data_IF_150439034957
#
_entry.id   IF_150439034957
#
_cell.length_a   1.000
_cell.length_b   1.000
_cell.length_c   1.000
_cell.angle_alpha   90.00
_cell.angle_beta   90.00
_cell.angle_gamma   90.00
#
_symmetry.space_group_name_H-M   'P 1'
#
loop_
_entity.id
_entity.type
_entity.pdbx_description
1 polymer ?
#
# COMPACT_ATOMS: atom_id res chain seq x y z
N UNK A 1 -14.02 6.72 12.17
CA UNK A 1 -12.98 7.65 11.78
C UNK A 1 -11.79 7.06 11.55
N UNK A 2 -10.85 7.07 10.76
CA UNK A 2 -9.79 6.05 10.13
C UNK A 2 -8.86 6.82 10.77
N UNK A 3 -7.69 5.81 11.13
CA UNK A 3 -6.61 6.64 12.08
C UNK A 3 -5.96 6.64 11.02
N UNK A 4 -4.75 8.11 10.93
CA UNK A 4 -4.02 8.40 9.64
C UNK A 4 -2.64 7.88 10.24
N UNK A 5 -2.05 7.04 9.22
CA UNK A 5 -0.28 7.28 9.51
C UNK A 5 0.32 8.35 9.47
N UNK A 6 0.52 8.93 10.84
CA UNK A 6 1.23 10.27 11.32
C UNK A 6 2.60 10.06 11.02
N UNK A 7 3.38 10.39 10.07
CA UNK A 7 4.95 10.09 9.93
C UNK A 7 5.97 10.71 11.15
N UNK A 8 5.11 10.78 12.51
CA UNK A 8 5.97 11.71 13.65
C UNK A 8 6.13 10.45 14.85
N UNK A 9 6.01 9.42 14.85
CA UNK A 9 6.18 8.29 16.05
C UNK A 9 6.77 7.22 15.55
N UNK A 10 7.20 6.78 14.85
CA UNK A 10 8.28 5.44 14.55
C UNK A 10 9.27 5.60 14.82
N UNK A 11 10.26 6.31 15.96
CA UNK A 11 11.75 6.20 16.77
C UNK A 11 12.02 5.05 16.89
N UNK A 12 12.34 4.36 15.66
CA UNK A 12 12.99 2.71 16.18
C UNK A 12 13.73 2.67 15.34
N UNK A 13 14.95 2.75 14.49
CA UNK A 13 15.80 2.53 13.86
C UNK A 13 16.63 0.74 13.85
N UNK A 14 15.35 0.23 12.64
CA UNK A 14 16.19 -1.15 12.88
C UNK A 14 15.10 -1.80 11.48
N UNK A 15 16.21 -1.88 10.27
CA UNK A 15 15.60 -2.01 9.38
C UNK A 15 16.43 -1.67 7.91
N UNK A 16 17.44 -2.41 7.25
CA UNK A 16 18.50 -2.02 5.85
C UNK A 16 17.57 -0.84 5.26
N UNK A 17 18.40 -0.63 4.16
CA UNK A 17 17.83 0.48 2.75
C UNK A 17 16.49 -0.34 2.39
N UNK A 18 15.82 1.08 2.14
CA UNK A 18 14.55 0.40 1.45
C UNK A 18 14.94 -0.38 0.00
N UNK A 19 14.37 -0.99 -1.07
CA UNK A 19 14.80 -1.16 -2.19
C UNK A 19 14.70 -0.27 -3.02
N UNK A 20 15.60 0.11 -3.95
CA UNK A 20 15.68 1.43 -4.75
C UNK A 20 14.09 1.33 -5.85
N UNK A 21 13.64 0.38 -5.97
CA UNK A 21 12.07 0.64 -6.50
C UNK A 21 11.36 1.25 -6.01
N UNK A 22 10.93 1.02 -4.34
CA UNK A 22 10.40 1.66 -3.67
C UNK A 22 10.54 2.77 -3.71
N UNK A 23 11.92 3.05 -3.23
CA UNK A 23 12.13 4.63 -3.19
C UNK A 23 12.06 5.23 -4.56
N UNK A 24 12.59 4.78 -5.51
CA UNK A 24 11.76 6.06 -6.54
C UNK A 24 10.20 6.06 -6.90
N UNK A 25 9.56 4.91 -6.32
CA UNK A 25 7.88 5.03 -6.36
C UNK A 25 7.21 5.80 -5.51
N UNK A 26 7.50 5.38 -4.57
CA UNK A 26 7.68 6.99 -3.14
C UNK A 26 7.65 7.98 -3.48
N UNK A 27 8.84 8.61 -4.30
CA UNK A 27 9.32 9.85 -4.24
C UNK A 27 8.49 10.37 -5.45
N UNK A 28 8.45 9.75 -6.58
CA UNK A 28 7.26 9.82 -7.83
C UNK A 28 5.64 10.20 -7.64
N UNK A 29 5.27 9.46 -6.31
CA UNK A 29 3.76 9.05 -6.13
C UNK A 29 3.13 9.73 -4.62
N UNK A 30 4.51 10.24 -3.96
CA UNK A 30 4.34 11.15 -2.91
C UNK A 30 5.88 11.53 -3.06
N UNK A 31 5.58 12.99 -3.48
CA UNK A 31 6.66 13.85 -3.23
C UNK A 31 7.09 14.66 -2.03
N UNK A 32 8.32 14.22 -1.93
CA UNK A 32 9.09 14.94 -0.53
C UNK A 32 8.30 14.49 0.80
N UNK A 33 7.93 12.98 0.87
CA UNK A 33 7.46 11.68 2.05
C UNK A 33 8.77 10.61 1.93
N UNK A 34 9.60 11.08 3.00
CA UNK A 34 10.29 9.84 3.34
C UNK A 34 10.46 8.47 3.17
N UNK A 35 10.85 7.51 1.71
CA UNK A 35 10.40 6.44 1.57
C UNK A 35 11.16 5.44 2.56
N UNK A 36 11.86 5.59 3.24
CA UNK A 36 12.30 4.80 4.67
C UNK A 36 11.56 4.40 5.97
N UNK A 37 10.53 5.98 5.80
CA UNK A 37 9.77 6.20 7.63
C UNK A 37 8.59 5.66 6.84
N UNK A 38 8.38 5.69 5.42
CA UNK A 38 6.79 4.92 4.89
C UNK A 38 7.42 3.72 5.16
N UNK A 39 8.03 2.92 4.60
CA UNK A 39 8.37 1.58 4.36
C UNK A 39 8.19 0.77 6.22
N UNK A 40 9.09 1.26 7.27
CA UNK A 40 8.71 1.26 8.25
C UNK A 40 7.92 1.15 9.13
N UNK A 41 6.63 2.37 8.93
CA UNK A 41 5.37 2.70 8.74
C UNK A 41 4.57 1.01 8.82
N UNK A 42 4.70 1.22 7.51
CA UNK A 42 3.99 0.39 6.76
C UNK A 42 4.26 -1.65 7.55
N UNK A 43 5.51 -1.57 7.37
CA UNK A 43 5.83 -2.79 8.02
C UNK A 43 5.57 -3.09 9.66
N UNK A 44 5.66 -1.90 10.43
CA UNK A 44 5.11 -1.95 11.95
C UNK A 44 3.64 -2.06 11.61
N UNK A 45 3.08 -1.33 11.16
CA UNK A 45 1.54 -1.30 11.56
C UNK A 45 1.08 -3.53 10.80
N UNK A 46 1.90 -3.46 9.61
CA UNK A 46 1.25 -4.65 9.62
C UNK A 46 1.67 -5.87 10.92
N UNK A 47 2.90 -5.56 11.21
CA UNK A 47 3.88 -6.35 12.52
C UNK A 47 2.85 -6.04 13.50
N UNK A 48 1.98 -4.99 13.83
CA UNK A 48 1.11 -5.11 14.74
C UNK A 48 -0.77 -5.00 14.48
N UNK A 49 -0.38 -5.74 13.49
CA UNK A 49 -1.78 -6.08 12.97
C UNK A 49 -3.01 -4.78 12.77
N UNK A 50 -2.30 -3.17 12.75
CA UNK A 50 -2.95 -2.35 12.56
C UNK A 50 -4.03 -2.19 11.66
N UNK A 51 -4.87 -2.52 11.49
CA UNK A 51 -6.22 -2.88 10.27
C UNK A 51 -6.67 -0.82 10.30
N UNK A 52 -6.54 -0.27 11.01
CA UNK A 52 -6.59 0.92 11.24
C UNK A 52 -6.26 1.95 10.03
N UNK A 53 -5.11 2.00 10.21
CA UNK A 53 -3.74 2.29 9.51
C UNK A 53 -3.48 1.74 7.99
N UNK A 54 -2.92 0.13 8.11
CA UNK A 54 -2.86 -0.26 6.56
C UNK A 54 -4.49 -1.48 6.53
N UNK A 55 -5.08 -0.88 5.22
CA UNK A 55 -6.55 -2.35 5.06
C UNK A 55 -5.87 -2.71 4.02
N UNK A 56 -5.86 -4.18 4.17
CA UNK A 56 -5.70 -5.45 3.32
C UNK A 56 -7.30 -5.11 2.43
N UNK A 57 -6.64 -5.34 0.74
CA UNK A 57 -7.11 -5.15 -0.41
C UNK A 57 -7.55 -6.71 -1.07
N UNK A 58 -6.31 -7.20 -1.46
CA UNK A 58 -6.89 -8.20 -2.22
C UNK A 58 -5.47 -8.82 -2.17
N UNK A 59 -5.35 -10.16 -2.94
CA UNK A 59 -3.68 -10.86 -2.94
C UNK A 59 -3.62 -11.15 -4.33
N UNK A 60 -2.41 -11.00 -4.47
CA UNK A 60 -1.41 -11.05 -5.67
C UNK A 60 -1.45 -12.78 -5.95
N UNK A 61 -1.96 -13.44 -6.31
CA UNK A 61 -2.21 -14.79 -7.05
C UNK A 61 -1.57 -15.53 -5.81
N UNK A 62 -1.38 -16.54 -5.68
CA UNK A 62 -1.38 -17.65 -4.35
C UNK A 62 -0.20 -17.45 -3.57
N UNK A 63 0.69 -16.41 -4.02
CA UNK A 63 2.14 -16.46 -3.65
C UNK A 63 1.72 -15.45 -2.32
N UNK A 64 2.84 -15.37 -1.21
CA UNK A 64 2.35 -14.23 0.18
C UNK A 64 2.78 -12.32 -0.52
N UNK A 65 2.49 -12.41 -1.30
CA UNK A 65 1.97 -10.86 -2.06
C UNK A 65 0.64 -10.13 -1.81
N UNK A 66 0.69 -9.56 -0.88
CA UNK A 66 -0.42 -8.19 -0.83
C UNK A 66 -0.97 -7.03 -0.66
N UNK A 67 -1.73 -6.54 -1.90
CA UNK A 67 -2.32 -5.57 -1.50
C UNK A 67 -2.73 -4.49 -0.36
N UNK A 68 -2.81 -3.46 -0.20
CA UNK A 68 -2.80 -3.01 1.26
C UNK A 68 -2.80 -1.39 0.85
N UNK A 69 -3.87 -0.86 1.59
CA UNK A 69 -4.28 0.48 1.27
C UNK A 69 -4.32 0.89 2.69
N UNK A 70 -3.32 2.64 2.49
CA UNK A 70 -2.94 3.32 3.36
C UNK A 70 -3.51 4.77 3.12
N UNK A 71 -3.55 5.61 4.36
CA UNK A 71 -3.71 7.17 4.37
C UNK A 71 -2.69 7.88 4.52
N UNK A 72 -2.32 8.50 3.63
CA UNK A 72 -1.49 9.68 3.83
C UNK A 72 -1.83 11.34 4.41
N UNK A 73 -1.74 11.85 5.29
CA UNK A 73 -2.15 13.19 5.51
C UNK A 73 -1.82 13.85 4.24
N UNK A 74 -3.08 15.01 4.03
CA UNK A 74 -3.36 15.40 3.05
C UNK A 74 -2.62 15.36 1.69
N UNK A 75 -2.54 13.84 1.75
CA UNK A 75 -1.86 13.26 0.22
C UNK A 75 -3.53 12.55 -0.09
N UNK A 76 -4.02 11.41 0.47
CA UNK A 76 -5.26 10.93 0.23
C UNK A 76 -4.64 9.01 0.45
N UNK A 77 -5.09 8.87 -0.14
CA UNK A 77 -5.27 7.30 -0.22
C UNK A 77 -4.09 6.42 -0.69
N UNK A 78 -3.35 5.62 -0.96
CA UNK A 78 -2.17 4.96 -1.65
C UNK A 78 -2.33 3.34 -1.39
N UNK A 79 -1.88 2.96 -2.51
CA UNK A 79 -2.00 1.43 -2.49
C UNK A 79 -0.81 0.85 -2.86
N UNK A 80 -0.28 0.40 -1.64
CA UNK A 80 0.74 -0.86 -1.27
C UNK A 80 0.94 -2.32 -1.90
N UNK A 81 1.72 -2.70 -2.64
CA UNK A 81 1.68 -4.42 -2.82
C UNK A 81 3.11 -4.13 -2.05
N UNK A 82 2.83 -5.21 -0.88
CA UNK A 82 3.33 -5.81 0.12
C UNK A 82 4.34 -7.36 0.06
N UNK A 83 5.17 -7.92 0.33
CA UNK A 83 5.79 -9.32 0.16
C UNK A 83 5.30 -9.65 2.12
N UNK A 84 4.11 -10.35 1.98
CA UNK A 84 3.96 -10.64 4.01
C UNK A 84 4.74 -11.75 3.76
N UNK A 85 5.11 -12.48 3.31
CA UNK A 85 6.26 -13.39 3.79
C UNK A 85 7.65 -12.85 4.90
N UNK A 86 7.72 -11.61 3.97
CA UNK A 86 8.97 -11.04 4.75
C UNK A 86 8.37 -9.44 5.28
N UNK A 87 7.13 -8.98 5.47
CA UNK A 87 6.34 -7.63 5.92
C UNK A 87 7.38 -6.84 5.24
N UNK A 88 7.43 -6.65 3.90
CA UNK A 88 8.55 -5.90 3.32
C UNK A 88 7.70 -5.00 1.91
N UNK A 89 7.75 -3.47 1.91
CA UNK A 89 6.77 -3.15 0.73
C UNK A 89 7.82 -3.22 -0.71
N UNK A 90 7.03 -3.45 -1.23
CA UNK A 90 7.58 -3.67 -2.56
C UNK A 90 7.47 -2.42 -3.51
N UNK A 91 6.45 -1.92 -3.31
CA UNK A 91 5.83 -0.87 -4.55
C UNK A 91 4.68 -0.21 -3.75
N UNK A 92 4.70 1.29 -4.19
CA UNK A 92 3.69 2.12 -3.82
C UNK A 92 3.04 2.29 -5.50
N UNK A 93 1.61 2.67 -5.08
CA UNK A 93 0.71 3.01 -6.81
C UNK A 93 0.27 4.36 -6.33
N UNK A 94 -0.02 4.47 -7.77
CA UNK A 94 -0.52 6.07 -8.09
C UNK A 94 -1.81 6.81 -7.14
N UNK A 95 -2.17 7.73 -6.40
CA UNK A 95 -3.89 8.02 -5.53
C UNK A 95 -4.98 7.33 -6.65
N UNK A 96 -5.90 7.20 -6.12
CA UNK A 96 -6.81 6.80 -6.64
C UNK A 96 -7.01 5.63 -7.71
N UNK A 97 -6.00 4.81 -7.54
CA UNK A 97 -6.24 3.43 -7.71
C UNK A 97 -6.56 2.41 -6.99
N UNK A 98 -7.21 1.50 -7.25
CA UNK A 98 -8.05 0.39 -7.00
C UNK A 98 -7.46 -0.59 -7.04
N UNK A 99 -7.69 -1.65 -5.86
CA UNK A 99 -7.37 -3.06 -6.18
C UNK A 99 -8.89 -3.66 -6.03
N UNK A 100 -9.96 -4.46 -7.06
CA UNK A 100 -10.84 -5.20 -6.66
C UNK A 100 -10.74 -6.13 -5.93
N UNK A 101 -11.70 -6.25 -5.18
CA UNK A 101 -11.60 -7.55 -4.05
C UNK A 101 -12.74 -8.64 -5.34
N UNK A 102 -11.92 -9.17 -6.06
CA UNK A 102 -12.57 -10.30 -6.89
C UNK A 102 -11.69 -11.22 -6.37
N UNK A 103 -12.00 -12.71 -5.65
CA UNK A 103 -11.68 -13.59 -5.42
C UNK A 103 -11.31 -14.58 -7.59
N UNK A 104 -10.06 -13.86 -7.71
CA UNK A 104 -9.24 -13.43 -8.92
C UNK A 104 -8.06 -12.85 -8.97
N UNK A 105 -7.38 -12.92 -9.81
CA UNK A 105 -6.38 -11.93 -10.71
C UNK A 105 -7.17 -10.84 -10.34
N UNK A 106 -6.04 -9.73 -10.18
CA UNK A 106 -6.18 -8.29 -9.41
C UNK A 106 -6.27 -7.93 -10.67
N UNK A 107 -7.57 -6.99 -11.94
CA UNK A 107 -7.20 -6.38 -12.94
C UNK A 107 -7.20 -5.16 -12.50
N UNK A 108 -6.25 -4.43 -12.56
CA UNK A 108 -6.10 -2.92 -12.72
C UNK A 108 -7.02 -2.34 -13.88
N UNK A 109 -7.47 -1.25 -12.79
CA UNK A 109 -7.63 -0.04 -13.64
C UNK A 109 -7.86 1.24 -12.90
N UNK A 110 -6.87 1.80 -14.22
CA UNK A 110 -7.13 3.70 -13.95
C UNK A 110 -7.66 3.81 -13.80
N UNK A 111 -7.98 5.05 -12.79
CA UNK A 111 -8.99 5.98 -12.75
C UNK A 111 -9.85 6.65 -13.96
N UNK A 112 -9.77 6.28 -15.12
CA UNK A 112 -10.06 7.00 -16.12
C UNK A 112 -10.99 6.36 -16.42
N UNK A 113 -10.88 5.08 -16.01
CA UNK A 113 -12.15 4.03 -17.05
C UNK A 113 -13.21 3.58 -16.28
N UNK A 114 -14.66 4.53 -16.10
CA UNK A 114 -16.09 4.27 -15.67
C UNK A 114 -15.85 2.28 -16.07
N UNK A 115 -16.10 1.61 -15.29
CA UNK A 115 -16.82 0.60 -14.94
C UNK A 115 -17.90 0.48 -15.29
N UNK A 116 -18.72 -0.51 -16.49
CA UNK A 116 -19.91 -0.98 -16.46
C UNK A 116 -19.88 -2.84 -15.94
N UNK A 117 -20.95 -2.66 -14.69
CA UNK A 117 -20.93 -4.26 -14.40
C UNK A 117 -21.24 -5.14 -15.59
N UNK A 118 -20.61 -5.82 -15.76
CA UNK A 118 -20.75 -7.37 -16.10
C UNK A 118 -21.71 -7.63 -15.62
N UNK A 119 -22.71 -8.24 -15.97
CA UNK A 119 -23.75 -8.74 -15.29
C UNK A 119 -23.52 -10.27 -15.57
N UNK A 120 -23.62 -11.14 -14.56
CA UNK A 120 -23.29 -12.57 -14.55
C UNK A 120 -24.28 -12.90 -15.13
N UNK A 121 -24.55 -13.94 -16.56
CA UNK A 121 -25.45 -14.59 -17.15
C UNK A 121 -25.34 -16.10 -15.91
#
# INVERSE_FOLDING_TARGET
MKTVIEAGAVMGRSGGDPCRHFVDRVSERIPGFDPSALRDGIRWALKQDRWDLVHFVGRVGKGGRRFFEFDVPGRGTFLALVDTDNLEPITVYAPGMHANRIDGPILYCPADHRWKPQRRL
#
